data_IF_689205672967
#
_entry.id   IF_689205672967
#
_cell.length_a   1.000
_cell.length_b   1.000
_cell.length_c   1.000
_cell.angle_alpha   90.00
_cell.angle_beta   90.00
_cell.angle_gamma   90.00
#
_symmetry.space_group_name_H-M   'P 1'
#
loop_
_entity.id
_entity.type
_entity.pdbx_description
1 polymer ?
#
# COMPACT_ATOMS: atom_id res chain seq x y z
N UNK A 1 -0.72 -8.32 -12.08
CA UNK A 1 -0.56 -7.65 -11.01
C UNK A 1 -1.48 -8.93 -10.14
N UNK A 2 -0.36 -8.48 -9.09
CA UNK A 2 -0.86 -9.57 -8.32
C UNK A 2 -1.18 -8.92 -6.98
N UNK A 3 -2.77 -9.97 -6.36
CA UNK A 3 -3.88 -9.27 -5.66
C UNK A 3 -3.48 -9.81 -4.20
N UNK A 4 -3.62 -9.08 -3.48
CA UNK A 4 -3.54 -9.42 -1.69
C UNK A 4 -4.98 -8.91 -1.11
N UNK A 5 -5.27 -9.66 0.24
CA UNK A 5 -6.06 -9.89 0.97
C UNK A 5 -6.16 -9.63 2.38
N UNK A 6 -4.85 -9.90 2.19
CA UNK A 6 -4.10 -9.95 3.57
C UNK A 6 -3.22 -8.81 4.23
N UNK A 7 -2.44 -9.32 5.13
CA UNK A 7 -1.44 -7.74 5.75
C UNK A 7 -0.11 -8.03 4.63
N UNK A 8 0.35 -7.36 3.92
CA UNK A 8 1.60 -7.42 3.45
C UNK A 8 2.40 -5.93 4.07
N UNK A 9 3.88 -6.06 3.83
CA UNK A 9 4.73 -4.85 3.20
C UNK A 9 5.41 -5.10 2.07
N UNK A 10 5.11 -3.64 1.95
CA UNK A 10 5.89 -3.33 0.63
C UNK A 10 7.59 -2.62 0.78
N UNK A 11 8.49 -2.50 0.09
CA UNK A 11 8.80 -4.20 0.20
C UNK A 11 8.68 -4.52 1.37
N UNK A 12 8.72 -6.43 0.64
CA UNK A 12 9.04 -7.22 1.54
C UNK A 12 10.10 -6.51 2.54
N UNK A 13 11.53 -6.45 1.92
CA UNK A 13 12.90 -6.46 2.64
C UNK A 13 13.49 -4.73 2.61
N UNK A 14 13.82 -4.46 3.20
CA UNK A 14 14.82 -3.27 2.74
C UNK A 14 13.54 -1.61 2.47
N UNK A 15 13.70 -0.90 1.80
CA UNK A 15 13.20 0.10 1.49
C UNK A 15 13.21 0.53 -0.01
N UNK A 16 12.02 0.95 -0.58
CA UNK A 16 11.88 1.25 -1.86
C UNK A 16 12.16 2.16 -2.24
N UNK A 17 13.47 2.01 -3.02
CA UNK A 17 13.95 3.77 -3.28
C UNK A 17 13.89 3.66 -4.83
N UNK A 18 13.38 4.64 -5.71
CA UNK A 18 13.43 4.74 -6.73
C UNK A 18 13.43 6.23 -6.63
N UNK A 19 13.99 6.92 -7.61
CA UNK A 19 14.45 8.34 -7.73
C UNK A 19 13.55 8.22 -9.39
N UNK A 20 13.67 7.43 -9.99
CA UNK A 20 13.02 6.97 -11.61
C UNK A 20 11.61 6.90 -11.90
N UNK A 21 10.85 6.14 -10.82
CA UNK A 21 10.01 5.47 -10.97
C UNK A 21 8.96 5.44 -9.97
N UNK A 22 7.50 5.62 -9.39
CA UNK A 22 7.10 4.85 -8.50
C UNK A 22 6.06 3.58 -8.84
N UNK A 23 5.77 3.28 -7.41
CA UNK A 23 5.35 2.12 -7.42
C UNK A 23 3.80 2.47 -7.43
N UNK A 24 2.78 1.53 -7.90
CA UNK A 24 1.21 1.97 -8.38
C UNK A 24 0.49 0.76 -7.35
N UNK A 25 0.00 1.72 -6.99
CA UNK A 25 -1.23 0.36 -5.84
C UNK A 25 -2.42 1.04 -6.33
N UNK A 26 -2.99 -0.17 -6.29
CA UNK A 26 -4.32 -0.02 -6.28
C UNK A 26 -5.39 -0.86 -5.02
N UNK A 27 -5.81 0.04 -4.81
CA UNK A 27 -6.95 -0.66 -3.42
C UNK A 27 -8.18 -0.58 -4.02
N UNK A 28 -8.71 -2.03 -3.91
CA UNK A 28 -10.33 -2.55 -4.23
C UNK A 28 -10.88 -2.65 -2.89
N UNK A 29 -11.40 -1.91 -2.06
CA UNK A 29 -11.76 -1.77 -0.53
C UNK A 29 -13.20 -2.38 -0.51
N UNK A 30 -14.01 -2.63 -1.91
CA UNK A 30 -15.34 -3.10 -1.86
C UNK A 30 -16.41 -2.54 -0.39
N UNK A 31 -16.61 -3.53 0.17
CA UNK A 31 -17.38 -2.91 1.42
C UNK A 31 -16.77 -3.55 2.56
N UNK A 32 -15.14 -3.17 2.17
CA UNK A 32 -14.15 -2.92 3.77
C UNK A 32 -13.30 -2.31 3.58
N UNK A 33 -12.21 -2.36 4.29
CA UNK A 33 -11.08 -0.80 4.49
C UNK A 33 -10.00 -1.47 3.76
N UNK A 34 -8.99 -0.31 3.73
CA UNK A 34 -7.24 -1.24 3.88
C UNK A 34 -6.83 0.35 4.60
N UNK A 35 -5.92 -0.39 5.35
CA UNK A 35 -5.28 0.43 6.36
C UNK A 35 -3.82 0.51 5.64
N UNK A 36 -3.32 2.17 5.68
CA UNK A 36 -2.03 2.32 4.67
C UNK A 36 -0.98 2.73 5.84
N UNK A 37 0.06 2.19 6.10
CA UNK A 37 0.86 2.69 6.90
C UNK A 37 2.69 2.81 6.45
N UNK A 38 2.88 4.22 6.46
CA UNK A 38 3.95 4.18 6.27
C UNK A 38 5.39 3.91 7.76
N UNK A 39 6.44 2.95 7.44
CA UNK A 39 8.08 2.15 8.74
C UNK A 39 8.48 4.01 8.49
N UNK A 40 9.26 4.43 9.33
CA UNK A 40 9.12 5.88 9.95
C UNK A 40 11.00 5.09 9.98
N UNK A 41 11.38 3.85 9.40
CA UNK A 41 12.86 3.58 9.64
C UNK A 41 13.51 2.49 10.14
N UNK A 42 12.72 2.95 11.60
CA UNK A 42 13.13 1.76 12.72
C UNK A 42 12.48 0.43 12.91
N UNK A 43 11.44 0.58 11.48
CA UNK A 43 10.52 -0.79 11.76
C UNK A 43 9.16 -0.25 12.88
N UNK A 44 8.86 0.94 13.14
CA UNK A 44 7.85 1.03 13.78
C UNK A 44 6.76 1.71 12.09
N UNK A 45 5.73 1.23 12.21
CA UNK A 45 4.70 2.07 11.00
C UNK A 45 3.80 3.01 11.96
N UNK A 46 3.82 3.61 11.07
CA UNK A 46 2.61 4.74 11.11
C UNK A 46 1.58 4.98 10.37
N UNK A 47 0.16 5.11 10.38
CA UNK A 47 -0.50 5.17 9.53
C UNK A 47 -0.51 6.72 8.92
N UNK A 48 -0.57 6.74 7.40
CA UNK A 48 -0.82 7.92 6.50
C UNK A 48 -2.41 8.62 7.01
N UNK A 49 -1.99 10.39 6.75
CA UNK A 49 -3.42 10.51 6.52
C UNK A 49 -4.72 10.17 6.27
N UNK A 50 -6.27 10.07 6.51
CA UNK A 50 -7.34 9.44 5.58
C UNK A 50 -7.17 7.76 6.14
N UNK A 51 -6.09 7.25 6.43
CA UNK A 51 -6.50 5.93 6.78
C UNK A 51 -7.21 5.71 8.19
N UNK A 52 -7.87 4.34 8.16
CA UNK A 52 -8.17 3.47 6.98
C UNK A 52 -8.98 4.22 5.73
N UNK A 53 -8.82 3.33 4.45
CA UNK A 53 -9.63 3.95 3.29
C UNK A 53 -10.63 3.04 3.26
N UNK A 54 -11.81 3.41 3.68
CA UNK A 54 -13.07 2.60 2.74
C UNK A 54 -13.58 3.42 1.58
N UNK A 55 -13.44 2.36 0.58
CA UNK A 55 -13.55 2.49 -0.82
C UNK A 55 -14.66 2.35 -1.32
N UNK A 56 -16.04 3.43 -1.78
CA UNK A 56 -17.13 2.55 -2.62
C UNK A 56 -16.25 2.39 -4.08
N UNK A 57 -15.42 2.84 -4.47
CA UNK A 57 -14.57 2.91 -5.69
C UNK A 57 -12.95 2.94 -5.28
N UNK A 58 -12.30 2.36 -6.25
CA UNK A 58 -11.11 1.83 -6.70
C UNK A 58 -9.95 3.13 -6.73
N UNK A 59 -8.90 2.96 -5.67
CA UNK A 59 -8.57 4.31 -6.01
C UNK A 59 -6.90 3.49 -6.01
N UNK A 60 -6.18 4.69 -5.96
CA UNK A 60 -4.48 5.09 -6.98
C UNK A 60 -3.59 5.44 -5.41
N UNK A 61 -2.44 4.55 -5.33
CA UNK A 61 -1.29 4.77 -4.41
C UNK A 61 0.09 5.34 -5.14
N UNK A 62 0.42 6.48 -5.48
CA UNK A 62 1.86 6.44 -6.05
C UNK A 62 2.97 6.44 -4.98
N UNK A 63 3.25 5.27 -4.68
CA UNK A 63 4.45 5.50 -4.02
C UNK A 63 5.94 5.40 -4.36
N UNK A 64 6.75 6.65 -4.38
CA UNK A 64 7.75 7.48 -4.71
C UNK A 64 8.91 6.71 -4.06
N UNK A 65 8.87 6.88 -2.19
CA UNK A 65 10.21 5.93 -1.68
C UNK A 65 9.66 5.29 -0.83
N UNK A 66 10.34 4.21 0.46
CA UNK A 66 10.26 4.12 1.34
C UNK A 66 9.38 2.45 2.09
N UNK A 67 8.69 2.08 2.70
CA UNK A 67 8.55 0.70 3.02
C UNK A 67 6.69 1.26 3.92
N UNK A 68 6.57 0.20 3.02
CA UNK A 68 4.60 0.24 3.39
C UNK A 68 4.17 -0.73 3.51
N UNK A 69 3.05 -0.99 4.56
CA UNK A 69 2.21 -1.32 5.06
C UNK A 69 0.80 -1.64 4.79
N UNK A 70 -0.28 -2.46 4.30
CA UNK A 70 -0.82 -2.76 3.95
C UNK A 70 -1.88 -3.54 4.42
N UNK A 71 -2.98 -3.25 5.43
CA UNK A 71 -4.11 -4.18 6.43
C UNK A 71 -5.38 -4.06 5.89
N UNK A 72 -5.44 -4.94 4.76
CA UNK A 72 -7.13 -4.64 4.35
C UNK A 72 -7.75 -5.78 5.44
N UNK A 73 -9.50 -5.42 5.63
CA UNK A 73 -10.53 -5.85 6.32
C UNK A 73 -11.55 -6.09 5.65
N UNK A 74 -12.65 -6.92 5.91
CA UNK A 74 -14.15 -6.52 5.39
C UNK A 74 -14.18 -7.32 4.18
N UNK A 75 -13.08 -7.91 3.55
CA UNK A 75 -12.76 -8.62 1.82
C UNK A 75 -12.22 -7.36 1.30
N UNK A 76 -11.49 -6.23 1.71
CA UNK A 76 -11.02 -5.71 0.70
C UNK A 76 -9.37 -6.40 -0.14
N UNK A 77 -9.26 -5.46 -0.72
CA UNK A 77 -8.15 -6.05 -1.68
C UNK A 77 -7.23 -5.19 -2.15
N UNK A 78 -6.02 -5.60 -2.43
CA UNK A 78 -5.13 -4.20 -3.18
C UNK A 78 -3.55 -5.14 -3.77
N UNK A 79 -3.53 -4.34 -4.90
CA UNK A 79 -2.29 -4.86 -6.10
C UNK A 79 -1.57 -3.73 -6.54
N UNK A 80 -0.14 -3.87 -5.98
CA UNK A 80 0.92 -3.31 -6.27
C UNK A 80 1.79 -3.58 -7.62
N UNK A 81 2.19 -2.90 -8.42
CA UNK A 81 3.02 -2.92 -9.90
C UNK A 81 4.43 -1.78 -9.54
N UNK A 82 5.18 -2.32 -9.40
CA UNK A 82 6.50 -1.38 -9.53
C UNK A 82 6.95 -1.38 -11.24
N UNK A 83 6.69 -0.06 -11.12
CA UNK A 83 6.67 0.55 -13.30
C UNK A 83 7.87 0.85 -13.11
N UNK A 84 8.95 -0.30 -13.67
CA UNK A 84 10.96 0.72 -13.51
C UNK A 84 10.26 1.15 -15.40
N UNK A 85 11.09 2.11 -15.30
CA UNK A 85 11.54 2.90 -16.36
C UNK A 85 12.12 2.32 -17.24
#
# INVERSE_FOLDING_TARGET
MTTYNDTQTFPAEGVFLSTAAAALVVIDAGAGEVAVAADRGDGTFVDIPESPFTADSVFHLEIASGRWRFTPTGGAEYSFETRLA
#
